data_IF_332147434575
#
_entry.id   IF_332147434575
#
_cell.length_a   1.000
_cell.length_b   1.000
_cell.length_c   1.000
_cell.angle_alpha   90.00
_cell.angle_beta   90.00
_cell.angle_gamma   90.00
#
_symmetry.space_group_name_H-M   'P 1'
#
loop_
_entity.id
_entity.type
_entity.pdbx_description
1 polymer ?
#
# COMPACT_ATOMS: atom_id res chain seq x y z
N UNK A 1 -0.96 -6.83 -4.27
CA UNK A 1 0.25 -6.28 -4.15
C UNK A 1 0.29 -4.65 -4.30
N UNK A 2 -0.25 -4.31 -2.46
CA UNK A 2 -0.78 -3.15 -2.62
C UNK A 2 0.25 -1.60 -2.51
N UNK A 3 1.04 -2.34 -2.57
CA UNK A 3 2.61 -0.69 -2.41
C UNK A 3 2.13 0.56 -3.62
N UNK A 4 1.16 0.55 -4.52
CA UNK A 4 0.64 1.54 -4.72
C UNK A 4 -0.73 2.22 -4.85
N UNK A 5 -1.34 0.81 -4.93
CA UNK A 5 -2.95 0.97 -5.09
C UNK A 5 -3.50 1.00 -3.38
N UNK A 6 -3.16 1.26 -2.07
CA UNK A 6 -2.92 2.17 -0.74
C UNK A 6 -4.01 4.00 -1.51
N UNK A 7 -3.21 4.29 -2.65
CA UNK A 7 -3.71 5.44 -3.24
C UNK A 7 -5.20 5.77 -3.38
N UNK A 8 -5.90 4.38 -3.26
CA UNK A 8 -7.78 4.51 -3.53
C UNK A 8 -7.92 4.67 -2.18
N UNK A 9 -7.43 4.97 -0.64
CA UNK A 9 -8.11 4.94 0.82
C UNK A 9 -7.23 4.21 1.17
N UNK A 10 -8.09 4.63 2.89
CA UNK A 10 -7.36 3.31 3.91
C UNK A 10 -7.01 1.94 3.82
N UNK A 11 -7.77 1.67 2.91
CA UNK A 11 -7.95 0.16 2.79
C UNK A 11 -7.42 -0.65 1.77
N UNK A 12 -6.73 0.73 0.65
CA UNK A 12 -6.42 0.27 -0.81
C UNK A 12 -7.71 -0.12 -1.09
N UNK A 13 -6.89 -0.53 -2.49
CA UNK A 13 -7.83 -1.35 -3.55
C UNK A 13 -9.22 -2.47 -3.15
N UNK A 14 -7.66 -3.15 -2.38
CA UNK A 14 -8.84 -4.15 -1.69
C UNK A 14 -10.05 -4.20 -1.20
N UNK A 15 -10.20 -3.00 -0.04
CA UNK A 15 -11.44 -2.46 -0.29
C UNK A 15 -12.59 -1.82 -0.98
N UNK A 16 -11.58 -0.62 -1.37
CA UNK A 16 -12.25 -0.28 -2.58
C UNK A 16 -13.17 -0.97 -3.84
N UNK A 17 -12.55 -1.92 -3.98
CA UNK A 17 -13.41 -2.84 -4.73
C UNK A 17 -13.39 -4.31 -4.58
N UNK A 18 -13.89 -4.28 -2.83
CA UNK A 18 -14.47 -5.52 -2.61
C UNK A 18 -13.52 -7.08 -2.80
N UNK A 19 -12.45 -7.14 -2.59
CA UNK A 19 -11.49 -7.91 -3.71
C UNK A 19 -11.30 -8.94 -1.92
N UNK A 20 -10.68 -9.94 -1.85
CA UNK A 20 -10.62 -11.17 -0.88
C UNK A 20 -9.60 -11.66 -1.29
N UNK A 21 -8.42 -11.16 -1.35
CA UNK A 21 -6.88 -11.88 -1.48
C UNK A 21 -6.65 -12.71 -0.07
N UNK A 22 -6.06 -13.84 -0.74
CA UNK A 22 -5.26 -14.68 0.00
C UNK A 22 -4.31 -14.01 0.72
N UNK A 23 -3.68 -13.35 -0.24
CA UNK A 23 -2.49 -12.75 0.71
C UNK A 23 -2.14 -11.31 0.11
N UNK A 24 -1.70 -10.47 0.80
CA UNK A 24 -2.12 -8.92 0.67
C UNK A 24 0.20 -9.02 0.99
N UNK A 25 0.40 -7.82 0.24
CA UNK A 25 1.58 -7.05 0.64
C UNK A 25 1.06 -5.63 0.07
N UNK A 26 1.62 -4.70 1.28
CA UNK A 26 2.06 -3.15 1.21
C UNK A 26 3.64 -2.83 1.76
N UNK A 27 4.05 -1.67 1.38
CA UNK A 27 4.92 -0.90 1.44
C UNK A 27 5.16 0.57 1.17
N UNK A 28 6.43 1.25 0.73
CA UNK A 28 6.70 2.54 0.37
C UNK A 28 6.14 3.71 1.73
N UNK A 29 4.58 4.01 1.24
CA UNK A 29 4.44 5.14 1.85
C UNK A 29 3.50 4.88 3.29
N UNK A 30 3.69 3.68 3.65
CA UNK A 30 3.05 3.22 5.11
C UNK A 30 4.05 3.19 6.08
N UNK A 31 5.41 3.75 5.82
CA UNK A 31 6.73 3.36 6.63
C UNK A 31 7.38 5.15 6.77
N UNK A 32 6.44 6.13 6.42
CA UNK A 32 6.75 7.64 6.69
C UNK A 32 7.64 7.97 6.16
N UNK A 33 8.33 6.83 5.50
CA UNK A 33 9.87 7.54 4.53
C UNK A 33 10.98 6.28 5.01
N UNK A 34 10.89 5.75 5.96
CA UNK A 34 11.81 4.17 6.59
C UNK A 34 11.90 3.98 5.75
N UNK A 35 12.68 2.78 5.61
CA UNK A 35 12.35 1.04 4.85
C UNK A 35 11.47 0.50 5.70
N UNK A 36 10.37 0.09 5.42
CA UNK A 36 9.68 -0.79 5.77
C UNK A 36 8.00 -1.29 4.49
N UNK A 37 7.93 -2.36 5.19
CA UNK A 37 7.22 -3.64 4.13
C UNK A 37 6.24 -4.12 4.92
N UNK A 38 5.14 -4.39 4.94
CA UNK A 38 4.48 -5.21 5.40
C UNK A 38 4.10 -6.77 4.49
N UNK A 39 3.71 -7.89 4.67
CA UNK A 39 2.59 -8.87 4.27
C UNK A 39 1.76 -9.61 5.10
N UNK A 40 0.44 -9.64 4.66
CA UNK A 40 -0.08 -10.71 5.42
C UNK A 40 -1.16 -11.74 4.37
N UNK A 41 -1.60 -12.37 5.14
CA UNK A 41 -2.57 -13.60 4.65
C UNK A 41 -3.19 -14.42 5.29
N UNK A 42 -4.58 -15.15 4.82
CA UNK A 42 -5.63 -14.97 5.62
C UNK A 42 -5.09 -16.71 6.29
N UNK A 43 -5.66 -16.69 7.79
CA UNK A 43 -5.07 -17.51 8.50
C UNK A 43 -5.26 -19.31 8.18
N UNK A 44 -6.15 -19.84 7.33
CA UNK A 44 -5.68 -21.00 6.66
C UNK A 44 -4.19 -21.51 5.75
N UNK A 45 -3.45 -20.44 4.86
CA UNK A 45 -2.42 -20.17 4.20
C UNK A 45 -1.49 -20.63 5.59
N UNK A 46 -1.25 -19.05 6.18
CA UNK A 46 -0.50 -19.30 7.31
C UNK A 46 -0.47 -20.83 8.23
N UNK A 47 -1.30 -21.33 8.25
CA UNK A 47 -1.55 -22.53 8.93
C UNK A 47 -0.66 -23.78 8.27
N UNK A 48 -1.28 -23.58 6.45
CA UNK A 48 -0.42 -24.55 5.41
C UNK A 48 0.81 -24.16 5.30
N UNK A 49 1.37 -22.76 5.42
CA UNK A 49 2.53 -22.62 5.40
C UNK A 49 3.37 -23.16 6.61
N UNK A 50 3.15 -23.08 7.82
CA UNK A 50 3.38 -23.45 9.27
C UNK A 50 3.71 -25.03 9.54
N UNK A 51 3.06 -25.78 8.77
CA UNK A 51 3.20 -27.28 8.85
C UNK A 51 3.65 -28.04 7.80
N UNK A 52 4.29 -26.84 6.60
CA UNK A 52 5.28 -27.49 5.63
C UNK A 52 6.45 -26.81 5.94
N UNK A 53 6.71 -25.82 7.12
CA UNK A 53 8.04 -25.59 7.23
C UNK A 53 8.74 -26.18 8.30
N UNK A 54 9.10 -27.27 8.30
CA UNK A 54 10.10 -27.72 9.41
C UNK A 54 11.31 -26.95 9.80
N UNK A 55 11.14 -26.39 11.30
CA UNK A 55 11.64 -25.68 12.05
C UNK A 55 13.13 -26.29 12.47
N UNK A 56 14.12 -26.15 11.14
CA UNK A 56 15.60 -26.31 11.50
C UNK A 56 15.74 -25.14 12.66
N UNK A 57 16.60 -25.34 14.04
CA UNK A 57 16.33 -24.40 15.22
C UNK A 57 17.15 -23.18 14.91
N UNK A 58 17.82 -23.61 13.81
CA UNK A 58 18.68 -22.02 13.24
C UNK A 58 18.49 -21.67 11.92
N UNK A 59 17.83 -21.87 11.48
CA UNK A 59 17.35 -20.90 9.88
C UNK A 59 15.84 -20.31 9.94
N UNK A 60 15.93 -19.15 9.55
CA UNK A 60 14.66 -17.97 9.61
C UNK A 60 14.01 -18.59 8.31
N UNK A 61 13.70 -20.09 7.56
CA UNK A 61 13.38 -20.58 6.67
C UNK A 61 13.63 -19.62 5.60
N UNK A 62 15.07 -18.94 5.23
CA UNK A 62 15.15 -18.13 3.99
C UNK A 62 14.29 -16.83 4.08
N UNK A 63 13.55 -16.48 4.89
CA UNK A 63 12.77 -15.37 5.12
C UNK A 63 13.19 -14.64 6.24
N UNK A 64 13.23 -12.94 5.87
CA UNK A 64 13.72 -12.57 7.30
C UNK A 64 14.75 -11.35 6.34
N UNK A 65 15.49 -10.70 7.56
CA UNK A 65 16.70 -9.81 7.49
C UNK A 65 16.89 -8.95 8.86
N UNK A 66 18.02 -8.78 9.07
CA UNK A 66 18.57 -8.40 10.11
C UNK A 66 17.76 -7.22 10.75
N UNK A 67 17.08 -6.59 10.22
CA UNK A 67 16.66 -4.90 10.66
C UNK A 67 15.02 -5.39 9.88
N UNK A 68 14.81 -6.51 9.85
CA UNK A 68 12.99 -6.52 9.23
C UNK A 68 12.68 -6.78 11.12
N UNK A 69 11.11 -5.97 10.63
CA UNK A 69 10.47 -5.84 11.78
C UNK A 69 11.26 -5.02 13.19
N UNK A 70 12.19 -4.13 12.67
CA UNK A 70 12.78 -3.33 13.91
C UNK A 70 11.72 -2.44 14.69
N UNK A 71 11.87 -1.77 15.83
CA UNK A 71 10.68 -1.35 16.58
C UNK A 71 10.44 0.63 16.02
N UNK A 72 11.69 0.99 15.11
CA UNK A 72 11.80 1.97 14.68
C UNK A 72 10.63 2.41 13.67
N UNK A 73 10.79 1.18 12.81
CA UNK A 73 9.96 0.87 11.52
C UNK A 73 8.85 0.88 11.81
N UNK A 74 8.47 0.02 12.66
CA UNK A 74 6.98 -0.34 13.35
C UNK A 74 6.42 0.63 14.34
N UNK A 75 6.94 1.15 14.79
CA UNK A 75 6.08 2.76 15.34
C UNK A 75 6.09 3.58 14.30
N UNK A 76 7.02 3.67 13.04
CA UNK A 76 6.44 4.75 12.05
C UNK A 76 5.50 4.50 11.54
N UNK A 77 5.08 2.83 11.02
CA UNK A 77 4.11 1.99 10.63
C UNK A 77 3.05 2.25 11.04
N UNK A 78 2.69 2.36 12.74
CA UNK A 78 1.80 2.33 12.93
C UNK A 78 1.77 3.95 13.46
N UNK A 79 2.18 4.98 13.51
CA UNK A 79 1.58 6.53 13.34
C UNK A 79 1.50 6.44 12.14
N UNK A 80 1.87 6.35 11.02
CA UNK A 80 1.65 6.66 9.52
C UNK A 80 -0.02 5.92 9.35
N UNK A 81 -0.18 4.90 9.54
CA UNK A 81 -1.31 4.33 9.55
C UNK A 81 -2.96 4.81 10.37
N UNK A 82 -2.38 5.38 11.47
CA UNK A 82 -2.98 6.03 12.57
C UNK A 82 -3.24 7.05 12.11
N UNK A 83 -2.54 8.22 12.19
CA UNK A 83 -2.25 9.58 11.90
C UNK A 83 -2.31 10.61 10.61
N UNK A 84 -1.66 9.78 9.72
CA UNK A 84 -1.37 10.17 8.47
C UNK A 84 -2.53 9.67 7.27
N UNK A 85 -2.10 8.38 6.97
CA UNK A 85 -3.28 7.61 6.01
C UNK A 85 -5.02 7.35 6.78
N UNK A 86 -5.07 8.39 7.23
CA UNK A 86 -6.68 8.37 7.50
C UNK A 86 -7.58 8.34 7.30
N UNK A 87 -9.28 8.00 7.05
CA UNK A 87 -10.07 8.24 6.20
C UNK A 87 -10.49 9.64 5.89
N UNK A 88 -10.05 10.98 7.03
CA UNK A 88 -10.62 12.22 6.75
C UNK A 88 -8.96 12.76 6.07
N UNK A 89 -8.01 12.23 6.09
CA UNK A 89 -6.75 12.32 4.95
C UNK A 89 -7.55 12.44 3.33
N UNK A 90 -7.92 10.77 3.17
CA UNK A 90 -8.13 10.66 2.26
C UNK A 90 -8.92 11.14 1.24
N UNK A 91 -10.14 12.09 1.61
CA UNK A 91 -10.52 12.68 0.18
C UNK A 91 -10.12 13.96 0.11
N UNK A 92 -9.04 14.99 0.61
CA UNK A 92 -8.71 15.88 0.77
C UNK A 92 -7.33 15.60 -0.27
N UNK A 93 -6.85 14.54 -0.37
CA UNK A 93 -5.50 13.83 -1.29
C UNK A 93 -6.24 13.43 -2.36
N UNK A 94 -7.38 12.88 -2.52
CA UNK A 94 -8.12 11.84 -3.76
C UNK A 94 -8.70 13.79 -4.56
N UNK A 95 -9.29 14.39 -4.06
CA UNK A 95 -9.83 16.11 -4.55
C UNK A 95 -8.33 16.36 -5.55
N UNK A 96 -7.20 16.53 -4.29
CA UNK A 96 -6.20 17.56 -5.24
C UNK A 96 -5.53 16.72 -6.00
N UNK A 97 -5.39 15.34 -6.12
CA UNK A 97 -5.36 14.55 -7.18
C UNK A 97 -6.27 15.16 -9.04
N UNK A 98 -7.67 14.81 -8.46
CA UNK A 98 -8.24 14.86 -9.26
C UNK A 98 -8.02 16.24 -9.91
N UNK A 99 -8.20 17.70 -9.15
CA UNK A 99 -7.74 18.82 -9.27
C UNK A 99 -6.52 18.66 -10.25
N UNK A 100 -5.84 18.21 -10.29
CA UNK A 100 -4.37 18.03 -10.91
C UNK A 100 -4.85 17.67 -11.95
N UNK A 101 -5.16 16.56 -12.23
CA UNK A 101 -5.03 15.63 -13.52
C UNK A 101 -6.68 16.33 -14.13
N UNK A 102 -7.36 16.71 -13.87
CA UNK A 102 -8.24 17.24 -14.86
C UNK A 102 -7.89 19.16 -15.25
N UNK A 103 -6.86 19.65 -14.25
CA UNK A 103 -6.24 20.78 -14.96
C UNK A 103 -4.85 20.28 -16.09
N UNK A 104 -4.29 19.22 -15.83
CA UNK A 104 -3.69 18.35 -17.16
C UNK A 104 -4.62 17.98 -18.50
N UNK A 105 -5.37 17.65 -18.22
CA UNK A 105 -6.02 17.22 -19.56
C UNK A 105 -7.11 18.45 -19.59
N UNK A 106 -7.50 19.47 -19.53
CA UNK A 106 -7.62 20.66 -20.18
C UNK A 106 -6.35 21.32 -20.78
N UNK A 107 -5.31 20.86 -20.70
CA UNK A 107 -4.26 21.95 -21.23
C UNK A 107 -4.11 20.72 -22.15
N UNK A 108 -4.10 19.56 -22.12
CA UNK A 108 -3.80 18.56 -23.27
C UNK A 108 -4.96 18.99 -24.02
N UNK A 109 -6.47 18.78 -24.16
CA UNK A 109 -7.58 19.18 -24.79
C UNK A 109 -7.12 20.59 -25.97
N UNK A 110 -7.02 21.85 -24.54
CA UNK A 110 -6.99 23.09 -25.72
C UNK A 110 -5.78 23.35 -26.20
N UNK A 111 -4.33 22.11 -26.57
CA UNK A 111 -3.56 21.53 -27.70
C UNK A 111 -3.50 20.61 -28.61
N UNK A 112 -5.24 19.88 -28.53
CA UNK A 112 -5.10 19.11 -29.36
C UNK A 112 -3.96 17.39 -29.36
N UNK A 113 -3.21 17.89 -28.31
CA UNK A 113 -2.70 16.43 -27.85
C UNK A 113 -3.29 15.45 -27.43
N UNK A 114 -3.02 14.11 -28.16
CA UNK A 114 -3.51 13.02 -28.40
C UNK A 114 -3.50 12.36 -27.00
N UNK A 115 -3.15 12.95 -25.97
CA UNK A 115 -2.68 12.04 -24.58
C UNK A 115 -3.88 11.91 -23.38
N UNK A 116 -3.41 11.20 -22.83
CA UNK A 116 -4.84 11.00 -21.63
C UNK A 116 -3.88 10.55 -20.42
N UNK A 117 -4.16 10.97 -18.99
CA UNK A 117 -4.27 11.13 -18.17
C UNK A 117 -5.16 10.47 -17.02
N UNK A 118 -4.66 9.21 -16.27
CA UNK A 118 -5.02 7.82 -15.67
C UNK A 118 -5.22 8.38 -13.83
N UNK A 119 -6.07 8.15 -12.95
CA UNK A 119 -6.20 8.20 -12.03
C UNK A 119 -6.60 6.41 -11.28
N UNK A 120 -6.14 6.79 -10.00
CA UNK A 120 -5.96 6.07 -8.90
C UNK A 120 -6.64 6.42 -7.73
N UNK A 121 -7.71 7.39 -7.14
CA UNK A 121 -7.55 7.77 -5.80
C UNK A 121 -6.57 8.93 -5.66
N UNK A 122 -5.70 9.00 -4.78
CA UNK A 122 -4.55 9.90 -4.70
C UNK A 122 -3.49 9.84 -5.77
N UNK A 123 -3.64 8.94 -6.32
CA UNK A 123 -2.64 8.91 -7.70
C UNK A 123 -3.32 9.48 -9.31
N UNK A 124 -2.90 10.73 -9.90
CA UNK A 124 -3.09 10.91 -10.99
C UNK A 124 -1.47 11.39 -11.61
#
# INVERSE_FOLDING_TARGET
DETHTISLGPGGATAAWSLQPDLLVIGKAIAGGLPGAAYGMRRELAEQIAAELKRDEIDTGGIGGTVSGSVLSAVAIRTTLREVLTDDAFPQMIATASRWADGVMDVLTRHDIPWSVTRLGARA
#
